data_IF_802621763663
#
_entry.id   IF_802621763663
#
_cell.length_a   1.000
_cell.length_b   1.000
_cell.length_c   1.000
_cell.angle_alpha   90.00
_cell.angle_beta   90.00
_cell.angle_gamma   90.00
#
_symmetry.space_group_name_H-M   'P 1'
#
loop_
_entity.id
_entity.type
_entity.pdbx_description
1 polymer ?
#
# COMPACT_ATOMS: atom_id res chain seq x y z
N UNK A 1 12.93 -11.57 -5.26
CA UNK A 1 12.02 -10.81 -5.16
C UNK A 1 12.00 -9.52 -4.23
N UNK A 2 12.18 -8.26 -5.03
CA UNK A 2 11.65 -7.16 -4.54
C UNK A 2 10.22 -6.74 -4.16
N UNK A 3 9.26 -6.68 -3.21
CA UNK A 3 8.14 -6.82 -3.76
C UNK A 3 7.43 -5.35 -3.67
N UNK A 4 8.00 -4.24 -3.55
CA UNK A 4 7.80 -2.96 -3.56
C UNK A 4 8.09 -2.50 -5.02
N UNK A 5 9.08 -2.93 -5.71
CA UNK A 5 9.07 -2.06 -7.13
C UNK A 5 8.43 -3.38 -8.20
N UNK A 6 7.30 -4.50 -7.29
CA UNK A 6 6.69 -5.75 -8.27
C UNK A 6 5.50 -5.13 -8.61
N UNK A 7 4.83 -4.55 -7.72
CA UNK A 7 3.44 -3.90 -8.32
C UNK A 7 3.76 -2.98 -9.79
N UNK A 8 4.05 -2.17 -9.88
CA UNK A 8 4.66 -1.29 -11.10
C UNK A 8 4.72 -2.30 -12.48
N UNK A 9 5.78 -3.35 -11.79
CA UNK A 9 6.23 -4.10 -12.80
C UNK A 9 5.03 -5.53 -12.90
N UNK A 10 4.45 -5.97 -12.18
CA UNK A 10 2.96 -6.66 -12.93
C UNK A 10 1.88 -6.19 -13.36
N UNK A 11 2.13 -4.48 -13.52
CA UNK A 11 0.76 -3.78 -13.78
C UNK A 11 1.23 -4.16 -15.53
N UNK A 12 2.45 -3.42 -15.42
CA UNK A 12 3.06 -3.52 -17.08
C UNK A 12 3.26 -4.81 -17.67
N UNK A 13 3.18 -6.10 -16.75
CA UNK A 13 3.39 -7.16 -17.78
C UNK A 13 1.74 -7.31 -18.05
N UNK A 14 0.90 -7.19 -17.26
CA UNK A 14 -0.47 -7.28 -17.62
C UNK A 14 -1.13 -6.40 -18.72
N UNK A 15 -0.60 -5.63 -18.47
CA UNK A 15 -0.97 -4.29 -19.94
C UNK A 15 -0.36 -4.48 -21.48
N UNK A 16 0.73 -5.45 -20.87
CA UNK A 16 1.47 -5.49 -22.37
C UNK A 16 1.57 -6.97 -23.07
N UNK A 17 1.48 -7.62 -22.04
CA UNK A 17 1.94 -9.37 -22.47
C UNK A 17 0.57 -10.28 -22.12
N UNK A 18 -0.07 -9.47 -21.25
CA UNK A 18 -1.31 -10.64 -20.55
C UNK A 18 -0.95 -11.41 -19.19
N UNK A 19 -1.19 -12.39 -19.04
CA UNK A 19 -1.25 -13.13 -18.16
C UNK A 19 0.28 -14.07 -18.71
N UNK A 20 0.94 -13.73 -17.70
CA UNK A 20 2.33 -14.66 -17.23
C UNK A 20 2.68 -15.27 -16.04
N UNK A 21 2.96 -16.32 -16.35
CA UNK A 21 2.81 -17.43 -15.22
C UNK A 21 4.23 -16.79 -14.03
N UNK A 22 5.14 -15.83 -14.50
CA UNK A 22 6.55 -15.50 -13.86
C UNK A 22 5.56 -14.35 -12.31
N UNK A 23 4.42 -13.92 -12.71
CA UNK A 23 3.61 -12.90 -11.52
C UNK A 23 3.12 -14.04 -10.61
N UNK A 24 2.40 -14.94 -10.52
CA UNK A 24 2.34 -15.57 -9.37
C UNK A 24 3.27 -16.54 -9.04
N UNK A 25 4.01 -17.12 -9.43
CA UNK A 25 5.19 -17.50 -9.25
C UNK A 25 6.10 -16.56 -8.36
N UNK A 26 6.59 -15.13 -9.13
CA UNK A 26 6.72 -14.54 -7.83
C UNK A 26 6.15 -13.97 -6.47
N UNK A 27 4.85 -14.19 -6.05
CA UNK A 27 4.47 -13.58 -5.46
C UNK A 27 4.22 -15.32 -4.63
N UNK A 28 4.05 -15.81 -5.03
CA UNK A 28 4.57 -17.39 -4.25
C UNK A 28 5.16 -17.57 -3.76
N UNK A 29 7.13 -17.14 -4.12
CA UNK A 29 7.89 -17.57 -3.40
C UNK A 29 8.53 -15.92 -2.36
N UNK A 30 7.59 -15.41 -2.39
CA UNK A 30 7.69 -14.04 -1.65
C UNK A 30 7.24 -14.62 -0.22
N UNK A 31 5.98 -15.33 -0.81
CA UNK A 31 5.12 -15.49 0.32
C UNK A 31 5.46 -17.10 1.29
N UNK A 32 5.80 -17.77 0.55
CA UNK A 32 6.60 -18.67 1.36
C UNK A 32 7.77 -18.56 1.85
N UNK A 33 8.62 -17.57 1.31
CA UNK A 33 10.08 -16.88 2.31
C UNK A 33 9.79 -16.36 3.48
N UNK A 34 8.47 -15.79 3.40
CA UNK A 34 8.00 -14.94 4.28
C UNK A 34 6.87 -15.45 5.06
N UNK A 35 7.05 -16.34 6.26
CA UNK A 35 5.57 -16.81 7.30
C UNK A 35 5.42 -15.43 8.01
N UNK A 36 4.20 -15.71 8.05
CA UNK A 36 3.60 -14.83 9.24
C UNK A 36 3.76 -14.88 11.18
N UNK A 37 4.29 -13.71 11.59
CA UNK A 37 4.51 -12.31 11.23
C UNK A 37 5.08 -11.57 10.88
N UNK A 38 5.98 -12.27 10.03
CA UNK A 38 7.39 -11.51 9.27
C UNK A 38 6.92 -10.76 8.68
N UNK A 39 7.58 -9.89 8.19
CA UNK A 39 7.13 -9.00 6.93
C UNK A 39 8.19 -9.01 5.52
N UNK A 40 7.58 -8.81 4.27
CA UNK A 40 8.23 -9.20 3.02
C UNK A 40 9.44 -8.46 2.90
N UNK A 41 10.96 -8.70 2.52
CA UNK A 41 11.85 -7.98 2.54
C UNK A 41 12.45 -7.19 3.90
N UNK A 42 11.59 -7.55 5.08
CA UNK A 42 12.03 -6.75 6.15
C UNK A 42 11.20 -5.67 6.47
N UNK A 43 10.26 -5.29 5.79
CA UNK A 43 9.42 -3.79 5.24
C UNK A 43 8.02 -3.94 5.16
N UNK A 44 7.40 -3.29 6.26
CA UNK A 44 5.95 -3.30 6.59
C UNK A 44 5.33 -3.03 5.26
N UNK A 45 5.59 -2.19 4.65
CA UNK A 45 4.87 -1.78 3.41
C UNK A 45 5.14 -2.71 2.10
N UNK A 46 6.06 -3.77 2.32
CA UNK A 46 6.21 -4.27 1.53
C UNK A 46 4.85 -5.38 1.51
N UNK A 47 4.67 -6.12 2.64
CA UNK A 47 3.83 -6.91 2.65
C UNK A 47 2.37 -6.34 2.02
N UNK A 48 2.48 -5.03 2.74
CA UNK A 48 1.13 -3.94 1.97
C UNK A 48 0.70 -4.24 0.56
N UNK A 49 2.01 -4.15 -0.13
CA UNK A 49 2.02 -4.50 -1.36
C UNK A 49 1.85 -5.85 -2.15
N UNK A 50 2.02 -6.84 -1.35
CA UNK A 50 1.68 -7.88 -2.10
C UNK A 50 0.30 -7.87 -2.04
N UNK A 51 -0.41 -7.80 -0.43
CA UNK A 51 -1.85 -7.90 -0.58
C UNK A 51 -2.92 -7.13 -1.68
N UNK A 52 -2.30 -5.45 -2.34
CA UNK A 52 -2.11 -4.66 -3.29
C UNK A 52 -2.36 -5.62 -5.00
N UNK A 53 -0.85 -6.41 -5.01
CA UNK A 53 -0.72 -6.91 -6.07
C UNK A 53 -1.77 -8.04 -6.08
N UNK A 54 -2.10 -9.06 -4.91
CA UNK A 54 -3.00 -9.94 -5.08
C UNK A 54 -4.35 -9.51 -5.80
N UNK A 55 -4.99 -8.08 -5.07
CA UNK A 55 -6.06 -7.90 -5.62
C UNK A 55 -6.05 -7.47 -7.34
N UNK A 56 -5.28 -6.70 -7.70
CA UNK A 56 -4.70 -5.97 -8.96
C UNK A 56 -4.85 -7.03 -9.82
N UNK A 57 -4.50 -8.23 -9.72
CA UNK A 57 -3.77 -9.40 -10.46
C UNK A 57 -5.53 -10.37 -10.18
N UNK A 58 -6.06 -10.38 -9.41
CA UNK A 58 -7.50 -11.01 -9.40
C UNK A 58 -8.14 -10.44 -10.33
N UNK A 59 -8.26 -8.79 -10.18
CA UNK A 59 -9.14 -7.86 -11.26
C UNK A 59 -8.71 -7.78 -12.45
N UNK A 60 -7.16 -8.25 -12.75
CA UNK A 60 -6.79 -8.25 -14.17
C UNK A 60 -7.23 -9.51 -14.85
N UNK A 61 -6.83 -10.45 -14.13
CA UNK A 61 -7.12 -11.89 -14.71
C UNK A 61 -8.39 -12.85 -14.46
N UNK A 62 -9.20 -12.62 -13.37
CA UNK A 62 -9.85 -13.33 -13.00
C UNK A 62 -10.21 -14.42 -12.04
N UNK A 63 -8.96 -14.64 -12.01
CA UNK A 63 -8.31 -16.12 -11.31
C UNK A 63 -8.63 -16.25 -10.07
N UNK A 64 -9.62 -16.64 -9.94
CA UNK A 64 -10.56 -17.02 -8.43
C UNK A 64 -9.80 -18.59 -7.88
N UNK A 65 -9.26 -19.49 -8.92
CA UNK A 65 -8.34 -20.68 -8.47
C UNK A 65 -6.87 -20.03 -7.70
N UNK A 66 -6.34 -19.38 -8.50
CA UNK A 66 -5.23 -18.83 -7.75
C UNK A 66 -5.30 -17.44 -6.35
N UNK A 67 -6.76 -17.40 -6.69
CA UNK A 67 -6.95 -16.49 -5.12
C UNK A 67 -6.99 -17.14 -4.29
N UNK A 68 -7.96 -18.51 -4.33
CA UNK A 68 -8.19 -19.26 -3.61
C UNK A 68 -6.78 -20.10 -2.64
N UNK A 69 -6.27 -20.36 -3.40
CA UNK A 69 -4.67 -20.72 -3.15
C UNK A 69 -4.25 -19.73 -2.17
N UNK A 70 -4.24 -18.46 -2.30
CA UNK A 70 -3.34 -17.46 -1.47
C UNK A 70 -4.12 -17.12 -0.39
N UNK A 71 -5.90 -17.60 -0.12
CA UNK A 71 -6.56 -17.63 1.01
C UNK A 71 -5.92 -17.29 2.65
N UNK A 72 -5.48 -18.14 2.75
CA UNK A 72 -4.95 -19.03 4.68
C UNK A 72 -3.57 -17.57 4.55
N UNK A 73 -2.81 -17.59 3.75
CA UNK A 73 -1.68 -16.06 3.79
C UNK A 73 -2.42 -15.41 3.73
N UNK A 74 -3.24 -14.54 2.72
CA UNK A 74 -3.99 -13.25 2.99
C UNK A 74 -4.70 -13.16 3.98
N UNK A 75 -5.52 -13.98 4.66
CA UNK A 75 -6.15 -13.68 5.58
C UNK A 75 -5.67 -13.56 7.15
N UNK A 76 -4.51 -14.50 7.18
CA UNK A 76 -3.77 -14.15 8.13
C UNK A 76 -3.00 -12.97 7.96
N UNK A 77 -2.19 -12.06 6.66
CA UNK A 77 -1.67 -11.27 6.79
C UNK A 77 -2.45 -9.93 7.16
N UNK A 78 -4.13 -9.78 6.83
CA UNK A 78 -4.83 -9.21 7.08
C UNK A 78 -4.93 -8.72 8.18
N UNK A 79 -5.16 -9.81 9.44
CA UNK A 79 -5.29 -9.53 10.65
C UNK A 79 -4.17 -9.31 10.98
N UNK A 80 -2.88 -9.39 10.82
CA UNK A 80 -1.57 -9.11 11.26
C UNK A 80 -1.79 -7.47 11.49
N UNK A 81 -2.06 -6.92 9.69
CA UNK A 81 -2.71 -5.50 9.35
C UNK A 81 -3.18 -4.87 10.52
N UNK A 82 -4.41 -5.21 10.56
CA UNK A 82 -5.76 -4.92 11.57
C UNK A 82 -5.18 -4.91 12.97
N UNK A 83 -4.36 -5.79 13.47
CA UNK A 83 -3.83 -6.12 14.75
C UNK A 83 -3.18 -4.54 15.10
N UNK A 84 -1.99 -4.19 14.02
CA UNK A 84 -1.67 -2.90 14.01
C UNK A 84 -2.09 -1.47 13.35
N UNK A 85 -3.52 -1.38 13.78
CA UNK A 85 -4.06 -0.35 13.88
C UNK A 85 -4.84 0.20 15.66
N UNK A 86 -4.01 1.23 15.80
CA UNK A 86 -4.54 1.66 17.51
C UNK A 86 -6.00 1.95 17.22
N UNK A 87 -6.69 2.05 18.52
CA UNK A 87 -8.33 2.52 19.07
C UNK A 87 -8.40 4.00 18.74
N UNK A 88 -7.38 4.97 18.29
CA UNK A 88 -7.63 5.89 17.61
C UNK A 88 -7.52 6.13 16.23
N UNK A 89 -7.11 5.03 15.53
CA UNK A 89 -7.27 4.70 14.37
C UNK A 89 -6.13 5.12 13.35
N UNK A 90 -5.12 5.34 14.07
CA UNK A 90 -4.09 5.43 13.20
C UNK A 90 -3.07 4.28 13.54
N UNK A 91 -2.05 4.38 11.97
CA UNK A 91 -1.58 2.90 11.97
C UNK A 91 -0.17 2.76 12.82
N UNK A 92 0.08 1.74 13.35
CA UNK A 92 0.93 1.46 14.39
C UNK A 92 2.26 -0.04 13.74
N UNK A 93 2.44 0.22 12.59
CA UNK A 93 3.18 -1.02 11.93
C UNK A 93 4.82 -0.98 12.55
N UNK A 94 5.48 -1.94 12.84
CA UNK A 94 6.46 -1.85 14.01
C UNK A 94 6.59 -3.50 13.79
N UNK A 95 8.02 -4.04 13.98
CA UNK A 95 8.56 -5.21 13.86
C UNK A 95 9.29 -5.03 12.60
N UNK A 96 9.30 -4.02 11.47
CA UNK A 96 9.95 -4.35 10.87
C UNK A 96 10.14 -2.70 10.67
N UNK A 97 10.71 -2.64 8.97
CA UNK A 97 11.15 -1.18 8.36
C UNK A 97 9.82 -0.99 7.89
N UNK A 98 9.84 0.68 8.62
CA UNK A 98 8.70 2.10 8.41
C UNK A 98 9.39 2.61 7.10
N UNK A 99 9.31 2.37 6.07
CA UNK A 99 9.69 2.55 4.46
C UNK A 99 8.80 2.88 3.81
N UNK A 100 8.41 3.86 2.69
CA UNK A 100 7.89 4.10 1.28
C UNK A 100 8.76 3.64 0.54
N UNK A 101 9.84 4.59 0.10
CA UNK A 101 10.49 4.64 -0.90
C UNK A 101 12.33 4.90 -0.39
N UNK A 102 13.09 4.79 -0.97
CA UNK A 102 14.10 5.22 -0.97
C UNK A 102 14.61 6.94 -0.20
N UNK A 103 14.23 7.90 -1.22
CA UNK A 103 14.33 9.21 -0.65
C UNK A 103 13.35 9.70 0.52
N UNK A 104 12.80 8.64 0.96
CA UNK A 104 11.43 8.74 2.31
C UNK A 104 12.04 8.96 3.46
N UNK A 105 13.29 8.10 3.39
CA UNK A 105 13.91 8.01 4.97
C UNK A 105 14.11 8.97 5.87
N UNK A 106 14.14 9.97 5.22
CA UNK A 106 14.49 10.80 6.16
C UNK A 106 13.34 12.11 6.51
N UNK A 107 12.49 11.64 5.99
CA UNK A 107 11.26 12.48 6.26
C UNK A 107 10.04 11.78 6.82
N UNK A 108 10.05 11.33 8.35
CA UNK A 108 9.12 10.30 9.37
C UNK A 108 7.67 11.47 9.13
N UNK A 109 7.67 12.30 8.73
CA UNK A 109 6.03 12.74 8.70
C UNK A 109 5.34 12.34 7.29
N UNK A 110 6.22 12.30 6.47
CA UNK A 110 5.97 11.70 5.18
C UNK A 110 5.53 10.56 5.13
N UNK A 111 6.64 9.60 5.91
CA UNK A 111 6.60 8.22 5.79
C UNK A 111 5.38 7.99 6.76
N UNK A 112 4.63 8.38 8.10
CA UNK A 112 3.55 7.68 8.81
C UNK A 112 2.32 8.66 7.74
N UNK A 113 2.45 9.53 7.20
CA UNK A 113 1.23 9.90 6.39
C UNK A 113 0.88 9.12 5.36
N UNK A 114 2.01 8.77 4.64
CA UNK A 114 2.08 7.77 3.51
C UNK A 114 1.81 6.28 4.20
N UNK A 115 1.76 5.88 4.99
CA UNK A 115 1.95 4.67 5.58
C UNK A 115 0.25 4.45 6.06
N UNK A 116 0.02 5.42 6.46
CA UNK A 116 -1.95 5.57 7.11
C UNK A 116 -2.19 5.34 5.62
N UNK A 117 -2.05 5.80 4.43
CA UNK A 117 -2.69 5.95 3.35
C UNK A 117 -2.73 4.44 2.85
N UNK A 118 -1.24 3.69 3.15
CA UNK A 118 -1.07 3.05 2.22
C UNK A 118 -1.73 1.32 3.13
N UNK A 119 -1.83 1.73 3.98
CA UNK A 119 -2.47 0.49 5.23
C UNK A 119 -4.11 0.61 5.31
N UNK A 120 -4.44 2.26 4.69
CA UNK A 120 -5.89 2.41 4.06
C UNK A 120 -6.50 1.52 3.00
N UNK A 121 -5.34 1.81 1.50
CA UNK A 121 -5.54 0.77 0.67
C UNK A 121 -5.83 -0.63 0.98
N UNK A 122 -4.62 -1.05 1.60
CA UNK A 122 -5.18 -2.52 2.64
C UNK A 122 -6.19 -2.72 3.02
N UNK A 123 -6.96 -2.06 3.70
CA UNK A 123 -8.44 -2.11 4.08
C UNK A 123 -8.91 -2.57 2.76
N UNK A 124 -9.31 -1.53 2.38
CA UNK A 124 -10.19 -1.54 1.04
C UNK A 124 -9.74 -2.72 0.31
N UNK A 125 -8.74 -3.46 -0.34
CA UNK A 125 -8.21 -4.47 -0.77
C UNK A 125 -8.51 -6.03 -0.31
N UNK A 126 -9.00 -5.78 1.20
CA UNK A 126 -8.58 -6.54 2.37
C UNK A 126 -10.14 -6.99 1.76
N UNK A 127 -11.36 -6.12 2.26
CA UNK A 127 -12.58 -5.78 2.17
C UNK A 127 -13.03 -6.49 1.21
N UNK A 128 -12.61 -6.32 -0.64
CA UNK A 128 -12.78 -6.68 -1.66
C UNK A 128 -12.65 -8.20 -1.58
N UNK A 129 -11.02 -8.36 -1.40
CA UNK A 129 -10.63 -9.83 -1.87
C UNK A 129 -11.19 -10.97 -0.88
N UNK A 130 -11.62 -10.53 0.25
CA UNK A 130 -12.68 -11.02 1.20
C UNK A 130 -13.92 -11.75 1.38
N UNK A 131 -14.43 -10.35 0.91
CA UNK A 131 -15.87 -10.86 -0.33
C UNK A 131 -15.87 -11.69 -1.24
N UNK A 132 -14.76 -11.81 -2.18
CA UNK A 132 -14.44 -12.91 -3.28
C UNK A 132 -14.31 -14.41 -2.71
N UNK A 133 -13.89 -14.53 -1.51
CA UNK A 133 -13.29 -15.30 -1.25
C UNK A 133 -14.42 -15.97 0.44
N UNK A 134 -15.60 -15.43 0.26
CA UNK A 134 -16.14 -15.96 1.14
C UNK A 134 -16.32 -15.87 2.77
N UNK A 135 -15.39 -14.95 3.24
CA UNK A 135 -14.47 -14.79 4.14
C UNK A 135 -15.29 -13.15 4.97
N UNK A 136 -17.05 -13.19 4.78
CA UNK A 136 -17.21 -11.79 4.76
C UNK A 136 -17.13 -11.28 6.50
N UNK A 137 -17.10 -12.11 7.20
CA UNK A 137 -16.86 -11.54 8.69
C UNK A 137 -15.55 -10.83 8.94
N UNK A 138 -14.66 -10.99 7.91
CA UNK A 138 -13.35 -10.24 7.71
C UNK A 138 -13.30 -9.17 7.03
N UNK A 139 -13.98 -9.47 6.24
CA UNK A 139 -14.29 -8.40 5.28
C UNK A 139 -15.67 -7.42 5.84
N UNK A 140 -16.28 -6.97 6.34
CA UNK A 140 -16.79 -6.29 7.58
C UNK A 140 -15.65 -6.00 8.45
N UNK A 141 -15.09 -6.90 9.22
CA UNK A 141 -13.79 -6.04 9.90
C UNK A 141 -12.84 -4.99 9.35
N UNK A 142 -12.19 -5.52 7.93
CA UNK A 142 -11.54 -4.12 7.27
C UNK A 142 -12.50 -3.43 7.13
N UNK A 143 -13.15 -3.45 6.36
CA UNK A 143 -14.31 -2.06 6.37
C UNK A 143 -14.71 -1.63 7.23
N UNK A 144 -15.04 -1.41 8.76
CA UNK A 144 -14.38 -1.16 10.03
C UNK A 144 -13.65 -0.47 10.22
N UNK A 145 -12.12 -0.86 10.21
CA UNK A 145 -11.44 -0.45 10.57
C UNK A 145 -10.45 0.75 9.30
N UNK A 146 -10.88 0.43 8.02
CA UNK A 146 -10.98 1.22 7.06
C UNK A 146 -11.68 2.58 7.48
N UNK A 147 -12.88 2.53 7.39
CA UNK A 147 -13.84 3.03 8.27
C UNK A 147 -13.07 4.20 9.24
N UNK A 148 -12.34 3.69 10.22
CA UNK A 148 -12.04 4.21 11.54
C UNK A 148 -10.79 5.17 11.20
N UNK A 149 -10.11 4.45 10.65
CA UNK A 149 -8.92 5.06 9.63
C UNK A 149 -8.55 6.17 9.08
N UNK A 150 -10.21 6.22 8.34
CA UNK A 150 -10.62 7.21 7.81
C UNK A 150 -10.55 8.60 8.32
N UNK A 151 -11.74 8.35 9.29
CA UNK A 151 -11.85 9.65 9.85
C UNK A 151 -10.55 9.87 10.63
N UNK A 152 -9.76 9.10 11.61
CA UNK A 152 -8.57 9.46 12.29
C UNK A 152 -7.34 10.02 11.24
N UNK A 153 -7.52 10.00 9.86
CA UNK A 153 -6.41 10.59 8.93
C UNK A 153 -5.92 11.92 9.06
N UNK A 154 -6.81 12.90 10.11
CA UNK A 154 -6.10 14.09 10.21
C UNK A 154 -5.32 14.05 11.10
N UNK A 155 -5.06 13.70 11.52
CA UNK A 155 -3.85 13.06 12.86
C UNK A 155 -2.64 13.34 12.20
N UNK A 156 -2.34 12.33 10.93
CA UNK A 156 -1.43 12.29 10.66
C UNK A 156 -0.97 13.14 9.27
N UNK A 157 -2.37 13.28 8.96
CA UNK A 157 -1.94 14.80 7.76
C UNK A 157 -1.93 15.86 7.75
N UNK A 158 -2.23 16.14 8.78
CA UNK A 158 -2.15 17.60 9.43
C UNK A 158 -0.52 18.13 9.82
N UNK A 159 0.08 16.96 10.77
CA UNK A 159 1.73 17.16 10.51
C UNK A 159 2.76 16.97 9.75
N UNK A 160 2.13 16.34 8.29
CA UNK A 160 2.49 16.77 7.07
C UNK A 160 2.44 17.72 6.65
N UNK A 161 1.32 18.50 6.55
CA UNK A 161 0.98 19.79 5.94
C UNK A 161 1.67 20.56 6.47
N UNK A 162 1.80 20.79 7.93
CA UNK A 162 2.52 21.66 8.05
C UNK A 162 3.75 21.52 8.56
N UNK A 163 4.73 20.42 7.99
CA UNK A 163 5.91 20.27 8.76
C UNK A 163 6.86 21.13 8.48
N UNK A 164 6.36 22.10 7.37
CA UNK A 164 7.48 23.02 6.86
C UNK A 164 8.59 22.10 6.14
N UNK A 165 8.37 21.32 5.84
CA UNK A 165 9.27 20.59 4.96
C UNK A 165 8.43 20.52 3.21
N UNK A 166 9.94 21.22 2.52
CA UNK A 166 9.31 21.49 1.30
C UNK A 166 8.62 20.41 0.18
N UNK A 167 7.77 20.81 -0.66
CA UNK A 167 7.25 20.14 -1.52
C UNK A 167 7.81 18.60 -2.26
N UNK A 168 9.00 19.47 -2.63
CA UNK A 168 9.74 18.70 -3.50
C UNK A 168 10.78 17.73 -2.85
N UNK A 169 10.80 17.81 -1.24
CA UNK A 169 11.42 16.99 -0.23
C UNK A 169 11.59 15.80 -0.41
N UNK A 170 12.54 14.64 -0.17
CA UNK A 170 12.77 13.14 -0.01
C UNK A 170 11.00 12.95 0.80
N UNK A 171 10.21 11.94 0.34
CA UNK A 171 9.29 11.21 0.64
C UNK A 171 7.87 11.93 0.86
N UNK A 172 7.85 13.50 0.25
CA UNK A 172 6.99 14.68 0.43
C UNK A 172 5.79 13.83 -1.30
N UNK A 173 6.12 13.92 -2.06
CA UNK A 173 5.81 13.24 -3.36
C UNK A 173 5.09 11.99 -2.98
N UNK A 174 6.45 10.99 -2.55
CA UNK A 174 5.18 9.53 -2.19
C UNK A 174 4.11 9.77 -1.22
N UNK A 175 4.39 10.43 -0.26
CA UNK A 175 3.35 10.85 0.14
C UNK A 175 2.01 10.71 0.31
N UNK A 176 2.14 12.21 -0.54
CA UNK A 176 1.17 13.21 -1.33
C UNK A 176 0.74 12.11 -2.43
N UNK A 177 1.28 11.34 -3.30
CA UNK A 177 0.62 10.11 -4.18
C UNK A 177 -0.49 9.41 -3.31
N UNK A 178 0.70 8.70 -2.44
CA UNK A 178 -0.29 7.68 -1.72
C UNK A 178 -2.04 7.98 -1.05
N UNK A 179 -1.74 9.38 -0.23
CA UNK A 179 -2.82 10.34 0.50
C UNK A 179 -3.92 10.31 -0.80
N UNK A 180 -3.77 10.83 -2.41
CA UNK A 180 -4.25 10.75 -3.33
C UNK A 180 -4.98 9.66 -3.55
N UNK A 181 -4.01 8.68 -3.78
CA UNK A 181 -4.98 6.85 -4.71
C UNK A 181 -5.89 6.76 -2.80
N UNK A 182 -5.52 7.10 -2.33
CA UNK A 182 -6.43 6.38 -1.13
C UNK A 182 -7.71 6.92 -0.37
N UNK A 183 -8.09 8.46 -1.31
CA UNK A 183 -8.87 9.34 -1.20
C UNK A 183 -9.10 10.31 0.13
N UNK A 184 -7.60 10.26 0.98
CA UNK A 184 -7.57 11.13 2.23
C UNK A 184 -6.84 13.12 1.65
N UNK A 185 -6.72 13.03 0.39
CA UNK A 185 -6.49 14.65 0.13
C UNK A 185 -7.13 14.39 -2.04
N UNK A 186 -6.86 15.39 -1.94
CA UNK A 186 -7.67 15.68 -3.53
C UNK A 186 -6.74 15.36 -4.68
N UNK A 187 -6.88 14.72 -5.45
CA UNK A 187 -5.75 14.75 -6.30
C UNK A 187 -5.28 15.85 -7.30
N UNK A 188 -6.40 17.48 -7.14
CA UNK A 188 -5.70 18.02 -7.50
C UNK A 188 -4.99 18.48 -6.54
N UNK A 189 -5.37 18.52 -5.20
CA UNK A 189 -4.42 19.23 -4.35
C UNK A 189 -3.00 18.63 -3.92
N UNK A 190 -3.24 17.55 -4.19
CA UNK A 190 -1.79 16.30 -4.41
C UNK A 190 -0.68 17.24 -5.46
N UNK A 191 -1.42 16.85 -6.71
CA UNK A 191 -0.71 17.67 -7.89
C UNK A 191 -0.33 19.24 -7.82
N UNK A 192 -0.97 20.05 -7.05
CA UNK A 192 -0.49 21.35 -7.20
C UNK A 192 0.28 21.94 -6.23
N UNK A 193 0.13 21.40 -5.11
CA UNK A 193 1.30 21.32 -3.90
C UNK A 193 2.46 20.67 -4.09
N UNK A 194 2.43 19.02 -4.76
CA UNK A 194 3.61 18.20 -4.31
C UNK A 194 3.82 17.91 -5.64
N UNK A 195 3.32 16.64 -6.80
CA UNK A 195 3.51 16.09 -7.37
C UNK A 195 4.33 17.39 -8.92
N UNK A 196 3.49 18.35 -9.20
CA UNK A 196 3.72 19.51 -10.17
C UNK A 196 4.90 19.89 -9.81
N UNK A 197 5.37 20.37 -8.35
CA UNK A 197 6.70 21.67 -7.94
C UNK A 197 7.88 20.64 -8.24
N UNK A 198 8.35 21.36 -9.22
CA UNK A 198 9.80 21.18 -9.64
C UNK A 198 10.09 20.17 -10.70
N UNK A 199 8.80 19.63 -11.36
CA UNK A 199 8.63 18.47 -12.15
C UNK A 199 8.81 16.87 -11.67
N UNK A 200 9.63 16.62 -12.52
CA UNK A 200 10.59 15.21 -11.86
C UNK A 200 11.08 14.84 -10.84
N UNK A 201 11.99 16.35 -10.03
CA UNK A 201 12.76 16.35 -9.18
C UNK A 201 11.67 15.35 -7.98
N UNK A 202 12.53 14.26 -7.13
CA UNK A 202 12.11 13.66 -6.25
C UNK A 202 11.46 12.70 -6.82
N UNK A 203 11.14 12.32 -7.95
CA UNK A 203 10.22 10.80 -8.31
C UNK A 203 11.78 10.09 -8.23
N UNK A 204 11.27 8.56 -7.89
CA UNK A 204 12.00 7.44 -8.42
C UNK A 204 11.23 6.49 -9.12
N UNK A 205 12.07 5.67 -9.78
CA UNK A 205 11.64 4.86 -10.37
C UNK A 205 10.09 4.00 -10.24
N UNK A 206 10.25 3.52 -8.89
CA UNK A 206 9.29 2.79 -8.28
C UNK A 206 7.96 3.63 -7.54
N UNK A 207 8.18 4.66 -7.27
CA UNK A 207 6.98 5.60 -6.84
C UNK A 207 6.53 6.70 -8.09
N UNK A 208 7.48 6.46 -8.93
CA UNK A 208 6.94 7.54 -10.26
C UNK A 208 5.50 6.88 -10.88
N UNK A 209 5.27 5.64 -10.95
CA UNK A 209 3.92 4.69 -11.45
C UNK A 209 3.05 5.47 -10.36
N UNK A 210 2.84 5.32 -8.92
CA UNK A 210 1.83 6.45 -8.58
C UNK A 210 1.70 7.36 -8.58
N UNK A 211 2.65 8.38 -8.58
CA UNK A 211 3.06 9.84 -8.91
C UNK A 211 2.31 10.15 -10.45
N UNK A 212 2.09 9.59 -11.48
CA UNK A 212 1.80 9.63 -12.91
C UNK A 212 -0.01 9.20 -12.86
N UNK A 213 -0.31 8.08 -11.60
CA UNK A 213 -1.63 7.78 -12.00
C UNK A 213 -2.89 8.52 -11.29
#
# INVERSE_FOLDING_TARGET
>A
VWIGDLHPEVMTVNTVFGYNEVIPKSLDFIRDATPLPGWMNGMCSYSIWWLLIQRDWYYYQGDLAYLKEQKDYLTGLLRLLISKVGDDGVEKLDGGGRFLDWPSSENPVAIDAGLQALMLQAMKAGNELCKVLGEDALAAECEAVGNRMTKAASKVIKPFLKSGVAPDAPGSKQAASLLALAGLMKPEEADRRYLAVNGGHGFSTFYGYYMLR
#
